data_IF_455839057575
#
_entry.id   IF_455839057575
#
_cell.length_a   1.000
_cell.length_b   1.000
_cell.length_c   1.000
_cell.angle_alpha   90.00
_cell.angle_beta   90.00
_cell.angle_gamma   90.00
#
_symmetry.space_group_name_H-M   'P 1'
#
loop_
_entity.id
_entity.type
_entity.pdbx_description
1 polymer ?
#
# COMPACT_ATOMS: atom_id res chain seq x y z
N UNK A 1 -7.44 -24.10 -30.57
CA UNK A 1 -6.28 -24.97 -29.83
C UNK A 1 -4.79 -24.92 -30.38
N UNK A 2 -3.98 -23.74 -30.59
CA UNK A 2 -2.88 -23.60 -31.33
C UNK A 2 -2.21 -22.79 -29.91
N UNK A 3 -2.40 -22.56 -29.10
CA UNK A 3 -1.49 -21.89 -28.16
C UNK A 3 -0.98 -22.42 -26.98
N UNK A 4 -1.62 -23.61 -26.84
CA UNK A 4 -1.06 -24.42 -25.80
C UNK A 4 -0.01 -25.34 -26.08
N UNK A 5 0.53 -25.44 -26.74
CA UNK A 5 1.95 -25.74 -26.81
C UNK A 5 3.21 -25.01 -26.63
N UNK A 6 3.18 -23.68 -26.67
CA UNK A 6 3.80 -23.09 -26.20
C UNK A 6 4.44 -22.44 -24.75
N UNK A 7 3.15 -23.13 -24.06
CA UNK A 7 3.49 -23.31 -22.21
C UNK A 7 4.04 -24.66 -21.81
N UNK A 8 4.29 -25.33 -22.40
CA UNK A 8 4.85 -26.27 -21.86
C UNK A 8 6.65 -26.95 -21.90
N UNK A 9 7.03 -25.83 -22.56
CA UNK A 9 8.53 -25.30 -22.61
C UNK A 9 9.00 -24.52 -21.67
N UNK A 10 8.18 -23.89 -20.73
CA UNK A 10 9.16 -23.11 -20.23
C UNK A 10 9.29 -23.74 -18.45
N UNK A 11 10.53 -23.20 -18.27
CA UNK A 11 10.69 -23.69 -16.88
C UNK A 11 9.78 -23.66 -15.75
N UNK A 12 9.78 -24.80 -15.20
CA UNK A 12 8.56 -25.32 -14.19
C UNK A 12 9.03 -24.10 -12.93
N UNK A 13 10.00 -23.04 -12.81
CA UNK A 13 9.49 -22.26 -11.61
C UNK A 13 9.13 -21.14 -12.12
N UNK A 14 9.00 -21.09 -13.42
CA UNK A 14 8.28 -19.73 -14.24
C UNK A 14 6.95 -19.82 -14.26
N UNK A 15 6.66 -21.28 -14.65
CA UNK A 15 5.03 -21.78 -14.45
C UNK A 15 4.41 -21.62 -13.07
N UNK A 16 5.40 -22.13 -11.93
CA UNK A 16 4.66 -21.32 -10.24
C UNK A 16 4.86 -20.13 -10.20
N UNK A 17 5.60 -19.76 -11.11
CA UNK A 17 5.44 -17.80 -10.56
C UNK A 17 3.96 -17.25 -11.48
N UNK A 18 4.04 -17.67 -12.63
CA UNK A 18 2.53 -17.25 -13.68
C UNK A 18 1.50 -17.71 -12.97
N UNK A 19 1.19 -19.09 -12.70
CA UNK A 19 0.12 -20.12 -12.45
C UNK A 19 -0.98 -19.07 -11.55
N UNK A 20 -0.67 -18.06 -10.85
CA UNK A 20 -2.14 -17.59 -10.29
C UNK A 20 -2.32 -16.61 -11.39
N UNK A 21 -1.49 -15.88 -11.76
CA UNK A 21 -2.09 -14.75 -13.31
C UNK A 21 -2.78 -15.74 -14.44
N UNK A 22 -2.49 -16.99 -14.51
CA UNK A 22 -2.98 -17.48 -15.56
C UNK A 22 -3.79 -18.39 -15.08
N UNK A 23 -4.18 -18.97 -13.90
CA UNK A 23 -5.68 -19.00 -12.93
C UNK A 23 -6.75 -17.90 -13.24
N UNK A 24 -6.13 -16.96 -13.04
CA UNK A 24 -6.83 -15.76 -12.98
C UNK A 24 -7.75 -15.53 -14.32
N UNK A 25 -7.14 -15.78 -15.16
CA UNK A 25 -7.55 -15.60 -16.85
C UNK A 25 -8.43 -16.85 -16.91
N UNK A 26 -8.04 -17.51 -16.86
CA UNK A 26 -8.76 -18.95 -17.29
C UNK A 26 -9.61 -18.85 -16.51
N UNK A 27 -9.91 -18.32 -15.00
CA UNK A 27 -11.02 -18.60 -14.39
C UNK A 27 -12.35 -17.39 -14.96
N UNK A 28 -11.96 -16.60 -15.41
CA UNK A 28 -12.53 -15.21 -15.82
C UNK A 28 -13.21 -15.43 -17.52
N UNK A 29 -12.45 -16.19 -17.88
CA UNK A 29 -13.01 -16.79 -19.07
C UNK A 29 -13.79 -17.73 -18.78
N UNK A 30 -13.76 -18.38 -18.46
CA UNK A 30 -14.82 -19.42 -18.15
C UNK A 30 -16.33 -19.23 -17.46
N UNK A 31 -15.92 -17.99 -16.20
CA UNK A 31 -17.16 -17.50 -15.41
C UNK A 31 -18.29 -16.81 -16.86
N UNK A 32 -17.51 -16.58 -17.47
CA UNK A 32 -17.82 -15.72 -18.75
C UNK A 32 -18.33 -16.66 -19.59
N UNK A 33 -18.08 -17.11 -19.89
CA UNK A 33 -19.06 -18.51 -21.32
C UNK A 33 -20.07 -19.05 -20.31
N UNK A 34 -19.20 -19.74 -19.37
CA UNK A 34 -20.62 -20.56 -18.88
C UNK A 34 -21.48 -19.91 -17.30
N UNK A 35 -22.05 -18.45 -17.28
CA UNK A 35 -22.33 -17.88 -15.98
C UNK A 35 -23.52 -18.50 -14.92
N UNK A 36 -23.52 -19.48 -15.28
CA UNK A 36 -24.91 -20.61 -14.43
C UNK A 36 -23.65 -21.53 -14.40
N UNK A 37 -22.43 -21.95 -14.48
CA UNK A 37 -21.88 -23.00 -13.94
C UNK A 37 -21.34 -22.73 -12.50
N UNK A 38 -21.62 -24.15 -11.84
CA UNK A 38 -20.71 -23.84 -10.07
C UNK A 38 -18.93 -23.80 -10.68
N UNK A 39 -18.32 -23.29 -9.61
CA UNK A 39 -17.18 -23.65 -9.57
C UNK A 39 -16.88 -25.06 -9.29
N UNK A 40 -17.60 -26.14 -8.92
CA UNK A 40 -17.08 -27.58 -8.81
C UNK A 40 -17.22 -28.10 -9.92
N UNK A 41 -18.40 -27.53 -10.87
CA UNK A 41 -18.98 -27.97 -12.52
C UNK A 41 -17.88 -27.84 -13.24
N UNK A 42 -17.06 -26.67 -13.14
CA UNK A 42 -16.08 -26.31 -14.12
C UNK A 42 -14.76 -26.64 -13.86
N UNK A 43 -14.55 -26.70 -12.66
CA UNK A 43 -13.32 -27.47 -11.99
C UNK A 43 -13.23 -29.07 -12.19
N UNK A 44 -14.45 -29.75 -12.28
CA UNK A 44 -14.21 -31.19 -12.53
C UNK A 44 -14.29 -31.05 -14.38
N UNK A 45 -14.94 -30.30 -15.14
CA UNK A 45 -14.81 -30.57 -16.54
C UNK A 45 -12.83 -30.17 -16.78
N UNK A 46 -12.25 -28.98 -16.24
CA UNK A 46 -10.77 -29.18 -16.63
C UNK A 46 -10.10 -30.83 -16.39
N UNK A 47 -10.50 -31.13 -15.51
CA UNK A 47 -9.70 -32.08 -14.77
C UNK A 47 -10.10 -33.01 -16.10
N UNK A 48 -10.96 -33.24 -16.41
CA UNK A 48 -11.33 -34.84 -17.37
C UNK A 48 -10.94 -33.99 -18.39
N UNK A 49 -10.61 -32.75 -19.05
CA UNK A 49 -9.53 -32.81 -20.28
C UNK A 49 -8.42 -33.07 -19.61
N UNK A 50 -7.73 -33.10 -19.19
CA UNK A 50 -6.41 -33.02 -18.56
C UNK A 50 -5.88 -34.84 -19.21
N UNK A 51 -6.71 -35.52 -19.23
CA UNK A 51 -6.80 -36.90 -19.54
C UNK A 51 -5.64 -37.59 -18.48
N UNK A 52 -5.30 -38.99 -18.59
CA UNK A 52 -5.07 -40.55 -17.78
C UNK A 52 -4.35 -39.94 -16.70
N UNK A 53 -2.72 -38.95 -17.40
CA UNK A 53 -1.67 -38.76 -16.69
C UNK A 53 -1.21 -37.58 -16.90
N UNK A 54 -2.17 -36.68 -16.02
CA UNK A 54 -2.07 -35.15 -15.94
C UNK A 54 -0.24 -34.74 -15.36
N UNK A 55 0.51 -33.89 -16.25
CA UNK A 55 1.54 -32.86 -15.77
C UNK A 55 1.22 -32.58 -14.39
N UNK A 56 2.38 -32.50 -13.74
CA UNK A 56 2.37 -31.96 -12.04
C UNK A 56 1.59 -30.24 -12.52
N UNK A 57 2.61 -29.77 -13.64
CA UNK A 57 2.28 -28.32 -13.34
C UNK A 57 0.49 -27.89 -13.85
N UNK A 58 0.25 -28.67 -14.82
CA UNK A 58 -1.61 -28.98 -15.41
C UNK A 58 -2.27 -28.67 -14.37
N UNK A 59 -1.78 -29.97 -13.46
CA UNK A 59 -2.93 -30.10 -12.25
C UNK A 59 -2.74 -29.01 -11.24
N UNK A 60 -1.88 -28.19 -11.15
CA UNK A 60 -1.60 -27.02 -10.07
C UNK A 60 -2.25 -25.99 -10.52
N UNK A 61 -2.43 -25.86 -12.08
CA UNK A 61 -3.15 -24.63 -12.75
C UNK A 61 -4.24 -25.07 -12.92
N UNK A 62 -4.82 -26.24 -12.69
CA UNK A 62 -6.23 -26.30 -12.68
C UNK A 62 -6.60 -25.91 -11.20
N UNK A 63 -6.18 -26.64 -9.77
CA UNK A 63 -6.29 -26.23 -8.41
C UNK A 63 -6.08 -24.51 -8.48
N UNK A 64 -5.29 -24.02 -9.09
CA UNK A 64 -5.27 -22.37 -8.59
C UNK A 64 -6.65 -21.84 -9.70
N UNK A 65 -7.28 -22.19 -10.74
CA UNK A 65 -8.23 -22.14 -11.30
C UNK A 65 -9.04 -22.34 -10.53
N UNK A 66 -9.33 -23.28 -9.69
CA UNK A 66 -10.42 -23.81 -9.01
C UNK A 66 -10.86 -22.89 -7.81
N UNK A 67 -9.38 -22.54 -7.23
CA UNK A 67 -9.49 -21.32 -6.28
C UNK A 67 -9.86 -20.40 -6.86
N UNK A 68 -9.62 -20.03 -7.83
CA UNK A 68 -10.48 -18.34 -7.94
C UNK A 68 -11.59 -18.41 -8.83
N UNK A 69 -11.78 -19.42 -9.21
CA UNK A 69 -13.41 -19.90 -9.73
C UNK A 69 -14.42 -19.90 -8.49
N UNK A 70 -13.86 -20.61 -7.37
CA UNK A 70 -14.33 -20.50 -5.87
C UNK A 70 -14.55 -18.76 -5.01
N UNK A 71 -13.71 -18.22 -5.85
CA UNK A 71 -13.45 -16.53 -5.01
C UNK A 71 -14.94 -15.33 -6.25
N UNK A 72 -14.95 -16.30 -7.45
CA UNK A 72 -15.18 -15.06 -8.48
C UNK A 72 -17.18 -16.04 -8.21
N UNK A 73 -17.28 -17.26 -7.94
CA UNK A 73 -18.70 -17.43 -8.04
C UNK A 73 -19.34 -17.81 -6.51
N UNK A 74 -20.67 -17.23 -6.66
CA UNK A 74 -21.51 -17.16 -5.35
C UNK A 74 -22.08 -18.65 -4.92
N UNK A 75 -21.21 -19.06 -3.57
CA UNK A 75 -21.80 -20.06 -2.74
C UNK A 75 -20.14 -21.11 -2.78
N UNK A 76 -19.28 -20.58 -2.70
CA UNK A 76 -18.09 -21.40 -2.23
C UNK A 76 -17.59 -21.07 -1.15
N UNK A 77 -17.35 -22.44 0.18
CA UNK A 77 -16.58 -21.82 1.22
C UNK A 77 -15.41 -20.96 1.21
N UNK A 78 -15.93 -20.36 1.86
CA UNK A 78 -13.95 -19.38 2.31
C UNK A 78 -12.64 -20.43 2.09
N UNK A 79 -12.14 -19.78 1.81
CA UNK A 79 -10.51 -20.14 1.81
C UNK A 79 -10.13 -19.95 2.94
N UNK A 80 -9.28 -20.36 3.50
CA UNK A 80 -8.61 -19.32 4.71
C UNK A 80 -8.10 -18.20 4.62
N UNK A 81 -7.92 -16.81 4.80
CA UNK A 81 -7.53 -15.72 4.93
C UNK A 81 -5.79 -16.03 5.21
N UNK A 82 -5.04 -15.64 4.15
CA UNK A 82 -3.52 -15.59 4.63
C UNK A 82 -3.46 -15.17 6.48
N UNK A 83 -2.28 -15.69 7.35
CA UNK A 83 -3.00 -16.11 8.24
C UNK A 83 -2.63 -14.35 8.53
N UNK A 84 -3.25 -14.01 10.12
CA UNK A 84 -3.25 -12.72 10.29
C UNK A 84 -2.32 -12.20 10.86
N UNK A 85 -1.41 -12.98 11.13
CA UNK A 85 0.41 -13.12 12.09
C UNK A 85 1.32 -12.39 11.60
N UNK A 86 1.57 -12.07 10.22
CA UNK A 86 2.61 -11.53 9.21
C UNK A 86 1.91 -10.13 9.44
N UNK A 87 1.24 -9.65 8.85
CA UNK A 87 0.66 -8.17 8.27
C UNK A 87 0.32 -7.44 9.84
N UNK A 88 0.02 -8.42 11.13
CA UNK A 88 0.25 -7.70 12.58
C UNK A 88 0.92 -7.41 13.18
N UNK A 89 2.35 -8.52 12.80
CA UNK A 89 3.57 -8.22 13.04
C UNK A 89 4.53 -7.27 12.54
N UNK A 90 4.67 -6.84 11.15
CA UNK A 90 4.63 -5.93 10.36
C UNK A 90 4.06 -4.56 10.19
N UNK A 91 3.23 -4.25 11.15
CA UNK A 91 2.67 -3.51 11.92
C UNK A 91 2.76 -2.98 13.23
N UNK A 92 2.81 -4.17 13.76
CA UNK A 92 3.02 -3.54 14.93
C UNK A 92 4.74 -3.04 15.33
N UNK A 93 5.87 -3.53 14.46
CA UNK A 93 6.77 -3.55 13.98
C UNK A 93 7.58 -2.37 13.98
N UNK A 94 6.55 -1.76 12.66
CA UNK A 94 6.39 -0.50 11.95
C UNK A 94 5.83 0.52 13.50
N UNK A 95 5.22 0.44 14.03
CA UNK A 95 4.55 1.37 14.96
C UNK A 95 5.64 1.32 16.40
N UNK A 96 6.32 0.34 16.49
CA UNK A 96 7.46 0.18 17.75
C UNK A 96 8.74 0.74 17.31
N UNK A 97 8.89 1.04 16.01
CA UNK A 97 9.93 1.74 15.51
C UNK A 97 10.03 2.72 16.02
N UNK A 98 9.29 3.60 15.88
CA UNK A 98 9.76 5.23 16.42
C UNK A 98 9.62 5.39 17.76
N UNK A 99 9.13 4.33 18.89
CA UNK A 99 9.49 4.36 20.27
C UNK A 99 10.64 3.76 20.73
N UNK A 100 10.97 2.65 19.89
CA UNK A 100 12.74 2.31 20.21
C UNK A 100 13.03 3.01 19.80
N UNK A 101 13.31 4.28 18.62
CA UNK A 101 14.09 5.23 18.05
C UNK A 101 14.49 5.87 19.60
N UNK A 102 12.96 6.69 20.54
CA UNK A 102 13.35 7.52 21.67
C UNK A 102 13.44 6.89 22.58
N UNK A 103 13.38 5.15 22.87
CA UNK A 103 13.88 4.77 24.13
C UNK A 103 15.48 4.22 24.32
N UNK A 104 15.53 4.13 22.63
CA UNK A 104 16.77 3.51 22.64
C UNK A 104 18.14 4.43 21.91
N UNK A 105 17.49 4.90 20.97
CA UNK A 105 18.30 6.18 20.07
C UNK A 105 18.58 6.93 20.30
N UNK A 106 18.12 7.68 21.38
CA UNK A 106 17.93 8.82 22.39
C UNK A 106 17.24 10.15 21.11
N UNK A 107 15.87 9.42 20.49
CA UNK A 107 15.59 10.11 19.44
C UNK A 107 14.79 11.01 20.18
N UNK A 108 14.36 12.35 19.68
CA UNK A 108 13.56 13.48 20.19
C UNK A 108 12.49 13.09 19.91
N UNK A 109 11.31 14.09 20.05
CA UNK A 109 9.54 13.96 19.95
C UNK A 109 10.06 14.90 18.53
N UNK A 110 10.15 15.94 18.14
CA UNK A 110 11.04 16.40 17.45
C UNK A 110 11.52 15.55 15.65
N UNK A 111 12.39 14.55 16.10
CA UNK A 111 13.27 13.58 15.40
C UNK A 111 12.02 12.47 14.34
N UNK A 112 11.13 12.04 15.17
CA UNK A 112 10.13 11.34 14.84
C UNK A 112 9.27 12.01 13.76
N UNK A 113 8.94 12.94 14.61
CA UNK A 113 7.44 14.08 13.37
C UNK A 113 8.60 14.48 12.76
N UNK A 114 9.90 14.84 12.45
CA UNK A 114 10.71 15.02 11.64
C UNK A 114 10.66 14.17 10.18
N UNK A 115 11.25 12.81 10.91
CA UNK A 115 11.14 11.16 9.99
C UNK A 115 9.31 11.42 9.22
N UNK A 116 8.69 11.04 9.97
CA UNK A 116 7.10 11.36 9.78
C UNK A 116 6.94 12.01 8.48
N UNK A 117 7.79 13.59 8.59
CA UNK A 117 6.79 14.43 7.79
C UNK A 117 8.26 13.89 6.13
N UNK A 118 9.34 14.05 6.58
CA UNK A 118 9.73 13.23 5.44
C UNK A 118 9.38 12.19 4.90
N UNK A 119 8.64 11.22 5.70
CA UNK A 119 8.31 10.42 4.58
C UNK A 119 7.09 10.96 3.78
N UNK A 120 5.83 11.65 4.13
CA UNK A 120 4.97 12.10 3.43
C UNK A 120 5.87 12.92 2.20
N UNK A 121 6.69 13.20 2.63
CA UNK A 121 7.26 13.76 1.33
C UNK A 121 7.96 13.06 0.28
N UNK A 122 8.53 11.94 0.50
CA UNK A 122 8.56 10.56 -0.27
C UNK A 122 7.86 10.24 -1.01
N UNK A 123 6.79 9.73 -0.20
CA UNK A 123 5.35 9.78 -0.51
C UNK A 123 4.42 10.07 -1.76
N UNK A 124 4.87 11.46 -1.83
CA UNK A 124 3.55 12.92 -2.01
C UNK A 124 4.81 12.84 -3.66
N UNK A 125 6.20 12.82 -3.49
CA UNK A 125 7.00 12.72 -4.67
C UNK A 125 6.89 11.01 -5.69
N UNK A 126 6.72 10.19 -4.91
CA UNK A 126 6.50 8.61 -5.58
C UNK A 126 4.85 8.69 -5.78
N UNK A 127 3.99 9.62 -5.31
CA UNK A 127 3.05 9.51 -6.14
C UNK A 127 2.73 10.66 -7.51
N UNK A 128 3.57 11.40 -7.43
CA UNK A 128 3.69 12.20 -8.44
C UNK A 128 4.17 11.15 -9.89
N UNK A 129 5.49 10.37 -9.22
CA UNK A 129 5.33 9.20 -10.42
C UNK A 129 4.50 8.56 -10.63
N UNK A 130 3.74 8.13 -9.60
CA UNK A 130 2.48 7.40 -10.40
C UNK A 130 1.92 7.95 -11.58
N UNK A 131 1.30 8.76 -11.03
CA UNK A 131 0.32 9.50 -11.89
C UNK A 131 0.72 9.97 -12.97
N UNK A 132 1.84 10.31 -12.99
CA UNK A 132 2.91 10.66 -14.40
C UNK A 132 2.91 8.77 -15.15
N UNK A 133 3.20 7.85 -14.80
CA UNK A 133 3.46 6.66 -15.55
C UNK A 133 1.88 6.10 -15.49
N UNK A 134 1.01 6.34 -15.14
CA UNK A 134 -0.41 6.28 -14.84
C UNK A 134 -0.62 6.08 -16.42
N UNK A 135 -1.22 4.86 -16.82
CA UNK A 135 -1.89 4.06 -18.28
C UNK A 135 -2.96 4.22 -18.14
N UNK A 136 -3.81 5.02 -18.47
CA UNK A 136 -4.96 4.40 -18.50
C UNK A 136 -5.50 4.17 -19.76
N UNK A 137 -6.68 2.68 -19.79
CA UNK A 137 -7.12 2.59 -20.94
C UNK A 137 -8.06 3.94 -21.65
N UNK A 138 -8.41 4.37 -21.15
CA UNK A 138 -9.37 5.69 -21.73
C UNK A 138 -9.06 6.75 -22.30
N UNK A 139 -8.61 7.57 -23.25
CA UNK A 139 -8.55 8.66 -23.75
C UNK A 139 -8.92 9.82 -23.06
N UNK A 140 -9.75 10.35 -22.15
CA UNK A 140 -10.46 11.02 -21.90
C UNK A 140 -9.43 11.25 -20.31
N UNK A 141 -9.15 10.24 -19.75
CA UNK A 141 -8.34 10.05 -18.31
C UNK A 141 -6.73 10.79 -18.83
N UNK A 142 -6.39 10.57 -20.03
CA UNK A 142 -5.12 11.12 -20.29
C UNK A 142 -5.10 12.60 -20.50
N UNK A 143 -6.09 12.89 -21.05
CA UNK A 143 -6.29 14.52 -20.15
C UNK A 143 -6.48 15.20 -18.82
N UNK A 144 -6.72 14.21 -18.04
CA UNK A 144 -6.91 13.84 -16.74
C UNK A 144 -5.85 14.38 -16.22
N UNK A 145 -4.91 13.87 -16.42
CA UNK A 145 -3.36 13.83 -15.79
C UNK A 145 -2.66 15.38 -16.37
N UNK A 146 -3.07 16.00 -17.11
CA UNK A 146 -2.43 17.50 -17.66
C UNK A 146 -3.13 18.35 -16.44
N UNK A 147 -4.52 17.67 -15.88
CA UNK A 147 -4.92 18.83 -14.59
C UNK A 147 -4.56 18.13 -13.01
N UNK A 148 -4.68 17.01 -13.16
CA UNK A 148 -4.16 16.53 -11.99
C UNK A 148 -3.09 16.49 -11.37
N UNK A 149 -1.74 16.04 -11.83
CA UNK A 149 -0.16 16.32 -11.29
C UNK A 149 -0.08 17.57 -11.33
N UNK A 150 -0.43 18.80 -11.88
CA UNK A 150 0.27 19.97 -11.21
C UNK A 150 -0.75 20.41 -10.62
N UNK A 151 -1.72 20.19 -9.94
CA UNK A 151 -2.63 20.27 -9.14
C UNK A 151 -2.20 19.37 -7.81
N UNK A 152 -1.87 18.18 -8.04
CA UNK A 152 -0.97 17.33 -6.97
C UNK A 152 -0.37 18.27 -6.42
N UNK A 153 0.82 18.42 -7.46
CA UNK A 153 1.79 19.18 -6.93
C UNK A 153 1.77 20.32 -6.27
N UNK A 154 0.85 21.09 -6.56
CA UNK A 154 0.67 22.56 -5.69
C UNK A 154 0.32 22.21 -4.57
N UNK A 155 -0.98 21.55 -4.26
CA UNK A 155 -1.67 21.54 -3.50
C UNK A 155 -1.53 20.61 -2.16
N UNK A 156 -0.61 19.44 -3.06
CA UNK A 156 -0.04 18.26 -1.71
C UNK A 156 1.02 19.11 -1.53
N UNK A 157 1.91 19.59 -2.25
CA UNK A 157 2.79 20.17 -1.81
C UNK A 157 2.92 21.67 -1.16
N UNK A 158 1.92 22.14 -1.04
CA UNK A 158 1.40 23.64 0.38
C UNK A 158 1.38 22.98 1.73
N UNK A 159 0.24 21.93 0.99
CA UNK A 159 -0.04 21.63 2.36
C UNK A 159 1.20 20.22 3.35
N UNK A 160 1.48 20.15 2.56
CA UNK A 160 3.31 19.25 3.23
C UNK A 160 4.16 20.48 3.57
N UNK A 161 4.51 21.53 2.97
CA UNK A 161 5.35 22.63 3.30
C UNK A 161 4.31 23.41 4.54
N UNK A 162 3.58 23.65 4.77
CA UNK A 162 2.21 24.02 5.84
C UNK A 162 2.50 22.85 7.03
N UNK A 163 2.74 21.54 6.63
CA UNK A 163 3.34 20.72 7.83
C UNK A 163 4.38 20.99 8.28
N UNK A 164 5.07 21.40 7.41
CA UNK A 164 6.96 21.28 7.80
C UNK A 164 6.85 22.11 8.63
N UNK A 165 6.39 23.59 8.38
CA UNK A 165 6.72 24.73 9.39
C UNK A 165 6.27 24.41 10.59
N UNK A 166 5.16 23.85 10.94
CA UNK A 166 4.55 23.34 11.91
C UNK A 166 5.60 22.02 12.91
N UNK A 167 5.93 21.37 12.38
CA UNK A 167 7.19 20.37 12.97
C UNK A 167 8.47 20.87 13.44
N UNK A 168 8.97 22.46 12.54
CA UNK A 168 9.99 22.77 12.70
C UNK A 168 9.61 24.00 13.16
N UNK A 169 8.55 24.71 13.45
CA UNK A 169 8.09 25.87 14.38
C UNK A 169 7.93 25.72 15.53
N UNK A 170 7.42 24.73 15.92
CA UNK A 170 6.54 23.77 17.56
C UNK A 170 7.66 23.31 18.23
N UNK A 171 8.45 22.30 17.08
CA UNK A 171 8.93 20.91 17.94
C UNK A 171 10.23 21.47 17.84
N UNK A 172 11.31 22.06 16.50
CA UNK A 172 12.46 22.45 16.04
C UNK A 172 13.25 23.03 17.19
N UNK A 173 14.42 22.36 17.62
CA UNK A 173 15.27 23.14 18.50
C UNK A 173 16.09 24.13 18.22
N UNK A 174 16.21 24.34 16.87
CA UNK A 174 16.78 25.63 16.27
C UNK A 174 15.83 25.91 15.57
N UNK A 175 16.04 27.31 15.46
CA UNK A 175 15.07 28.80 15.24
C UNK A 175 15.36 28.49 13.54
N UNK A 176 14.93 27.14 12.50
CA UNK A 176 15.47 27.32 11.17
C UNK A 176 14.27 28.09 10.35
N UNK A 177 14.86 29.41 10.24
CA UNK A 177 14.21 30.24 9.92
C UNK A 177 14.13 30.11 7.96
N UNK A 178 14.80 29.22 7.41
CA UNK A 178 15.04 28.79 6.17
C UNK A 178 13.87 27.26 5.53
N UNK A 179 12.58 27.43 6.31
CA UNK A 179 12.20 26.20 6.33
C UNK A 179 11.42 25.87 5.07
N UNK A 180 11.48 27.23 3.68
CA UNK A 180 10.95 26.46 2.46
C UNK A 180 12.63 26.34 1.85
N UNK A 181 13.86 26.01 1.91
CA UNK A 181 15.02 25.34 1.51
C UNK A 181 15.60 24.27 1.71
N UNK A 182 15.58 23.57 0.31
CA UNK A 182 15.54 22.17 0.73
C UNK A 182 17.04 21.79 1.82
N UNK A 183 18.20 22.50 1.64
CA UNK A 183 19.14 22.69 2.32
C UNK A 183 19.36 22.39 4.08
N UNK A 184 17.90 22.98 4.06
CA UNK A 184 17.73 23.59 5.83
C UNK A 184 17.55 21.72 6.08
N UNK A 185 16.34 21.39 5.82
CA UNK A 185 15.71 19.93 6.21
C UNK A 185 17.11 18.50 6.18
N UNK A 186 17.87 18.81 4.76
CA UNK A 186 18.69 18.11 4.85
C UNK A 186 20.02 18.01 5.75
N UNK A 187 20.27 19.23 5.68
CA UNK A 187 21.21 19.22 7.13
C UNK A 187 20.63 18.70 8.65
N UNK A 188 19.51 19.57 8.32
CA UNK A 188 19.20 18.94 9.65
C UNK A 188 18.89 17.26 10.02
N UNK A 189 18.38 16.69 9.15
CA UNK A 189 18.34 14.95 8.86
C UNK A 189 20.00 14.39 9.44
N UNK A 190 20.92 15.21 9.22
CA UNK A 190 22.16 15.27 8.90
C UNK A 190 22.65 15.27 10.57
N UNK A 191 22.76 16.38 10.87
CA UNK A 191 23.03 16.61 12.00
C UNK A 191 22.08 15.78 13.37
N UNK A 192 20.85 15.07 13.00
CA UNK A 192 20.00 14.19 13.98
C UNK A 192 20.97 13.07 13.61
N UNK A 193 21.80 12.88 13.05
CA UNK A 193 22.05 11.41 12.13
C UNK A 193 20.84 9.92 11.88
N UNK A 194 19.59 10.88 11.06
CA UNK A 194 18.63 10.34 10.56
C UNK A 194 18.66 9.82 9.85
N UNK A 195 19.77 9.94 8.41
CA UNK A 195 20.05 9.65 7.23
C UNK A 195 19.48 7.88 6.90
N UNK A 196 20.22 7.08 8.11
CA UNK A 196 19.86 6.00 7.91
C UNK A 196 18.42 5.27 8.00
N UNK A 197 17.49 6.21 9.05
CA UNK A 197 15.54 5.63 9.08
C UNK A 197 15.31 6.59 7.61
N UNK A 198 15.70 7.56 7.26
CA UNK A 198 15.37 8.50 5.87
C UNK A 198 15.38 7.33 4.57
N UNK A 199 16.66 6.56 4.86
CA UNK A 199 17.03 5.68 3.75
C UNK A 199 16.35 4.28 3.75
N UNK A 200 16.24 3.90 4.62
CA UNK A 200 15.14 2.59 5.03
C UNK A 200 14.03 2.99 4.70
N UNK A 201 13.20 4.18 5.15
CA UNK A 201 11.97 4.64 5.01
C UNK A 201 12.03 4.62 2.87
N UNK A 202 12.82 5.51 2.64
CA UNK A 202 12.51 5.79 1.23
C UNK A 202 13.32 4.12 0.64
N UNK A 203 14.09 3.33 0.81
CA UNK A 203 13.59 2.09 0.12
C UNK A 203 12.77 1.55 0.03
N UNK A 204 11.97 1.29 1.12
CA UNK A 204 10.58 0.75 1.18
C UNK A 204 9.62 1.07 0.17
N UNK A 205 9.07 2.40 0.47
CA UNK A 205 8.28 3.08 -0.79
C UNK A 205 9.38 2.66 -2.15
N UNK A 206 10.26 2.93 -2.60
CA UNK A 206 10.55 2.85 -4.00
C UNK A 206 10.79 0.98 -3.87
N UNK A 207 11.01 -0.05 -3.10
CA UNK A 207 10.64 -0.96 -3.77
C UNK A 207 9.31 -1.49 -3.89
N UNK A 208 8.34 -0.69 -3.20
CA UNK A 208 6.59 -0.68 -3.36
C UNK A 208 6.56 -0.02 -5.13
N UNK A 209 7.32 1.05 -5.28
CA UNK A 209 6.89 1.75 -6.45
C UNK A 209 7.07 0.60 -7.53
N UNK A 210 9.28 0.18 -7.94
CA UNK A 210 9.30 -0.50 -8.36
C UNK A 210 9.00 -1.66 -8.97
N UNK A 211 8.72 -2.89 -7.82
CA UNK A 211 8.28 -4.11 -7.38
C UNK A 211 6.66 -3.72 -8.18
N UNK A 212 6.07 -3.36 -7.41
CA UNK A 212 4.18 -3.38 -7.24
C UNK A 212 3.65 -2.77 -8.65
N UNK A 213 4.08 -1.43 -8.60
CA UNK A 213 4.04 -0.19 -9.37
C UNK A 213 4.49 -0.52 -10.94
N UNK A 214 6.00 -0.45 -11.34
CA UNK A 214 6.02 -0.25 -12.47
C UNK A 214 5.72 -2.50 -12.81
N UNK A 215 6.89 -3.15 -12.25
CA UNK A 215 6.62 -4.74 -12.22
C UNK A 215 5.45 -5.79 -12.32
N UNK A 216 4.83 -4.69 -11.35
CA UNK A 216 3.31 -5.72 -11.68
C UNK A 216 2.58 -5.56 -12.54
N UNK A 217 2.69 -3.87 -13.09
CA UNK A 217 1.59 -3.24 -13.65
C UNK A 217 0.64 -2.69 -13.22
N UNK A 218 0.92 -2.43 -11.80
CA UNK A 218 -0.48 -1.58 -11.27
C UNK A 218 -0.72 -0.19 -12.22
N UNK A 219 0.36 0.05 -12.78
CA UNK A 219 0.51 1.64 -13.82
C UNK A 219 -0.75 1.75 -14.91
N UNK A 220 -0.89 0.38 -15.33
CA UNK A 220 -1.97 -0.05 -16.20
C UNK A 220 -3.52 0.42 -15.68
N UNK A 221 -3.95 0.21 -14.38
CA UNK A 221 -4.75 -0.03 -14.37
C UNK A 221 -5.02 1.11 -12.85
N UNK A 222 -4.37 1.88 -13.54
CA UNK A 222 -3.94 3.33 -12.34
C UNK A 222 -4.64 4.61 -12.98
N UNK A 223 -5.89 5.27 -12.14
CA UNK A 223 -6.18 6.56 -12.91
C UNK A 223 -5.82 7.67 -11.64
N UNK A 224 -5.18 9.05 -12.60
CA UNK A 224 -5.04 9.89 -11.64
C UNK A 224 -5.75 10.65 -10.87
N UNK A 225 -7.49 10.61 -10.73
CA UNK A 225 -7.86 10.73 -9.83
C UNK A 225 -8.05 10.17 -8.33
N UNK A 226 -8.01 8.68 -8.94
CA UNK A 226 -7.70 7.34 -7.48
C UNK A 226 -6.17 7.74 -7.18
N UNK A 227 -5.62 8.22 -7.77
CA UNK A 227 -4.04 8.01 -7.15
C UNK A 227 -3.76 9.55 -6.20
N UNK A 228 -4.54 10.88 -6.69
CA UNK A 228 -4.98 11.68 -5.99
C UNK A 228 -4.98 11.74 -4.37
N UNK A 229 -6.30 11.16 -4.31
CA UNK A 229 -6.57 10.91 -2.76
C UNK A 229 -5.60 10.03 -2.13
N UNK A 230 -4.76 8.71 -2.69
CA UNK A 230 -4.43 8.04 -1.71
C UNK A 230 -3.30 8.80 -0.50
N UNK A 231 -2.66 9.64 -0.75
CA UNK A 231 -1.59 10.19 0.58
C UNK A 231 -2.55 10.92 1.47
N UNK A 232 -3.70 11.19 1.16
CA UNK A 232 -4.40 12.41 1.87
C UNK A 232 -4.74 11.59 3.60
N UNK A 233 -5.21 10.43 3.79
CA UNK A 233 -5.33 10.17 4.94
C UNK A 233 -4.17 9.41 5.71
N UNK A 234 -2.95 9.62 5.36
CA UNK A 234 -1.51 10.11 6.26
C UNK A 234 -1.06 11.30 6.51
N UNK A 235 -1.78 12.18 5.87
CA UNK A 235 -1.80 13.76 6.06
C UNK A 235 -2.54 13.64 7.08
N UNK A 236 -3.91 13.51 7.19
CA UNK A 236 -4.67 13.83 8.30
C UNK A 236 -4.53 13.30 9.45
N UNK A 237 -3.90 12.15 9.81
CA UNK A 237 -3.30 11.32 10.74
C UNK A 237 -1.88 12.48 11.31
N UNK A 238 -1.68 12.65 10.87
CA UNK A 238 -0.07 13.80 10.69
C UNK A 238 -0.69 14.93 11.62
N UNK A 239 -1.67 15.68 10.66
CA UNK A 239 -2.47 16.98 11.24
C UNK A 239 -2.67 16.65 12.50
N UNK A 240 -3.57 15.66 12.61
CA UNK A 240 -4.31 15.81 13.81
C UNK A 240 -3.47 15.47 15.42
N UNK A 241 -2.38 14.72 14.79
CA UNK A 241 -0.81 14.49 15.88
C UNK A 241 -0.27 15.92 16.24
N UNK A 242 -0.36 16.64 15.23
CA UNK A 242 0.37 17.92 15.54
C UNK A 242 -0.52 19.20 16.33
N UNK A 243 -1.90 19.01 15.60
CA UNK A 243 -2.85 19.71 16.43
C UNK A 243 -2.61 19.63 18.07
N UNK A 244 -3.08 18.25 18.02
CA UNK A 244 -3.70 17.79 19.77
C UNK A 244 -2.24 17.38 20.16
N UNK A 245 -0.95 16.83 19.47
CA UNK A 245 0.03 17.04 19.95
C UNK A 245 0.51 18.43 20.89
N UNK A 246 0.77 19.51 19.97
CA UNK A 246 0.89 20.68 20.02
C UNK A 246 0.39 21.17 21.06
N UNK A 247 -1.36 20.83 21.46
CA UNK A 247 -1.55 21.29 22.56
C UNK A 247 -1.39 20.69 23.79
N UNK A 248 -1.14 19.64 23.96
CA UNK A 248 -0.93 18.71 24.76
C UNK A 248 0.53 19.43 25.10
N UNK A 249 1.64 19.72 24.29
CA UNK A 249 2.85 20.18 24.84
C UNK A 249 2.66 21.86 25.18
N UNK A 250 1.97 22.75 24.62
CA UNK A 250 1.69 23.77 25.25
C UNK A 250 0.89 23.72 26.49
N UNK A 251 0.00 22.74 26.91
CA UNK A 251 -0.92 22.66 28.04
C UNK A 251 -0.09 22.00 29.23
N UNK A 252 0.53 21.08 29.02
CA UNK A 252 1.17 20.31 30.11
C UNK A 252 2.84 20.63 30.05
N UNK A 253 3.45 21.27 29.51
CA UNK A 253 4.89 21.81 29.19
C UNK A 253 6.06 20.60 28.56
N UNK A 254 5.79 19.16 27.96
CA UNK A 254 6.27 18.35 28.03
C UNK A 254 5.85 17.80 26.48
N UNK A 255 6.75 17.33 25.42
CA UNK A 255 6.81 16.99 24.03
C UNK A 255 6.35 15.71 24.03
N UNK A 256 6.35 14.85 25.38
CA UNK A 256 5.85 13.39 25.09
C UNK A 256 4.80 13.53 24.93
N UNK A 257 3.33 14.05 25.16
CA UNK A 257 2.32 13.72 25.08
C UNK A 257 1.88 13.96 23.20
N UNK A 258 2.42 14.79 22.98
CA UNK A 258 2.08 14.48 21.08
C UNK A 258 2.78 12.51 20.78
N UNK A 259 3.29 12.54 21.04
CA UNK A 259 4.40 11.25 20.89
C UNK A 259 3.18 10.14 21.70
N UNK A 260 2.60 10.25 22.42
CA UNK A 260 1.50 8.81 23.09
C UNK A 260 0.50 9.18 22.40
N UNK A 261 -0.09 10.28 21.62
CA UNK A 261 -1.25 10.58 21.14
C UNK A 261 -0.72 10.49 19.64
N UNK A 262 0.36 10.71 19.01
CA UNK A 262 0.48 9.92 17.65
C UNK A 262 0.30 8.64 17.64
N UNK A 263 1.01 7.95 18.32
CA UNK A 263 1.15 6.16 18.68
C UNK A 263 -0.40 5.83 18.91
N UNK A 264 -1.23 6.43 19.92
CA UNK A 264 -2.28 6.44 19.79
C UNK A 264 -3.24 6.22 19.01
N UNK A 265 -3.00 7.14 18.18
CA UNK A 265 -4.44 7.91 16.95
C UNK A 265 -3.48 6.91 15.64
N UNK A 266 -2.48 6.54 15.58
CA UNK A 266 -1.96 6.00 14.49
C UNK A 266 -2.41 4.28 14.90
N UNK A 267 -1.96 3.50 16.01
CA UNK A 267 -2.23 2.15 16.57
C UNK A 267 -3.99 2.38 15.88
N UNK A 268 -4.82 3.33 16.46
CA UNK A 268 -6.46 3.25 16.44
C UNK A 268 -6.80 3.32 14.76
N UNK A 269 -6.27 3.60 14.11
CA UNK A 269 -6.34 4.37 12.30
C UNK A 269 -5.83 2.68 11.96
N UNK A 270 -4.96 2.40 12.36
CA UNK A 270 -4.40 1.28 11.80
C UNK A 270 -5.12 -0.08 12.26
N UNK A 271 -5.79 -0.02 13.15
CA UNK A 271 -6.68 -0.97 13.83
C UNK A 271 -7.99 -1.05 13.33
N UNK A 272 -8.60 0.22 13.03
CA UNK A 272 -9.25 0.47 12.01
C UNK A 272 -9.52 0.41 10.77
N UNK A 273 -8.63 -0.01 9.74
CA UNK A 273 -8.36 -0.59 8.86
C UNK A 273 -8.34 -1.80 8.46
N UNK A 274 -7.65 -2.27 9.61
CA UNK A 274 -7.39 -4.01 9.78
C UNK A 274 -8.73 -4.34 9.90
N UNK A 275 -9.81 -3.83 10.80
CA UNK A 275 -11.14 -4.25 11.17
C UNK A 275 -11.92 -4.11 10.30
N UNK A 276 -11.75 -2.73 9.10
CA UNK A 276 -12.60 -2.59 8.36
C UNK A 276 -12.60 -3.66 6.89
N UNK A 277 -11.02 -4.27 6.83
CA UNK A 277 -10.87 -5.16 5.84
C UNK A 277 -11.77 -6.18 6.27
N UNK A 278 -11.75 -6.84 7.72
CA UNK A 278 -12.31 -7.86 8.34
C UNK A 278 -14.03 -8.34 8.25
N UNK A 279 -14.26 -6.56 8.35
CA UNK A 279 -15.77 -7.00 8.33
C UNK A 279 -16.19 -6.72 6.82
N UNK A 280 -15.33 -6.15 5.92
CA UNK A 280 -15.70 -6.37 4.61
C UNK A 280 -15.84 -7.62 4.32
N UNK A 281 -15.06 -8.83 4.62
CA UNK A 281 -15.09 -10.05 4.46
C UNK A 281 -16.48 -11.03 4.94
N UNK A 282 -16.37 -10.32 6.42
CA UNK A 282 -17.62 -10.67 7.42
C UNK A 282 -19.15 -10.65 6.85
N UNK A 283 -18.92 -8.97 5.67
CA UNK A 283 -20.26 -8.95 5.64
C UNK A 283 -21.20 -9.52 4.42
N UNK A 284 -19.96 -9.68 3.39
CA UNK A 284 -19.55 -10.58 2.25
C UNK A 284 -20.22 -12.22 2.77
N UNK A 285 -19.68 -12.73 3.73
CA UNK A 285 -20.19 -14.10 4.09
C UNK A 285 -21.50 -13.66 4.42
N UNK A 286 -22.57 -12.71 4.96
CA UNK A 286 -23.95 -12.72 6.03
C UNK A 286 -24.68 -12.30 4.56
N UNK A 287 -24.56 -12.09 3.20
CA UNK A 287 -25.29 -11.69 1.99
C UNK A 287 -25.49 -13.16 0.83
N UNK A 288 -24.45 -14.18 1.66
CA UNK A 288 -24.45 -15.19 1.08
C UNK A 288 -24.99 -16.52 1.78
N UNK A 289 -25.33 -16.38 2.39
CA UNK A 289 -26.20 -17.37 3.50
C UNK A 289 -28.15 -16.84 3.73
#
# INVERSE_FOLDING_TARGET
MQNTKKLSDAPPWLLRLLTPLLARHVARQMAKEDPGASAAALGKRMRADLGARPDPAALRLVEAVERQLAVQLPGARAVPAVAPGVSAIVLLAANLFPLYGVAALGWSVFDVLLLFWVENVIVGLLNVARMVFASPDDPLQWGAKLLFVPFFCVHYGMFTAVHGAFVFGMFGQRKTTRLFEPEAWLDTIGAQGLWLAVGVLAASHLFSFFWNYIGRGEYRAASAPALMGKPYGRVVVLHLTIIFGGMGVQALGSPLWALVLLVVLKTGIDLAAHLREHRGAAARRKTSA
#
